data_IF_870010182109
#
_entry.id   IF_870010182109
#
_cell.length_a   1.000
_cell.length_b   1.000
_cell.length_c   1.000
_cell.angle_alpha   90.00
_cell.angle_beta   90.00
_cell.angle_gamma   90.00
#
_symmetry.space_group_name_H-M   'P 1'
#
loop_
_entity.id
_entity.type
_entity.pdbx_description
1 polymer ?
#
# COMPACT_ATOMS: atom_id res chain seq x y z
N UNK A 1 10.36 7.34 2.08
CA UNK A 1 10.69 8.54 1.15
C UNK A 1 9.32 9.11 1.26
N UNK A 2 9.25 10.17 1.79
CA UNK A 2 7.81 11.02 2.12
C UNK A 2 7.38 12.11 0.38
N UNK A 3 8.70 12.73 -0.07
CA UNK A 3 8.19 13.21 -0.96
C UNK A 3 8.36 12.44 -2.14
N UNK A 4 7.54 13.19 -3.48
CA UNK A 4 7.26 12.32 -4.37
C UNK A 4 8.38 12.30 -5.45
N UNK A 5 9.24 13.28 -5.18
CA UNK A 5 10.89 13.64 -5.98
C UNK A 5 11.69 12.55 -5.12
N UNK A 6 11.71 12.01 -4.09
CA UNK A 6 12.56 11.01 -3.73
C UNK A 6 12.08 9.42 -3.97
N UNK A 7 10.63 9.83 -4.12
CA UNK A 7 10.18 8.08 -4.18
C UNK A 7 10.38 8.07 -5.88
N UNK A 8 10.53 8.87 -7.21
CA UNK A 8 11.19 8.97 -8.31
C UNK A 8 12.30 8.52 -8.10
N UNK A 9 13.35 9.41 -7.68
CA UNK A 9 14.46 8.88 -7.85
C UNK A 9 14.98 7.32 -7.09
N UNK A 10 14.26 6.95 -6.52
CA UNK A 10 14.82 5.82 -5.81
C UNK A 10 14.40 4.81 -6.63
N UNK A 11 12.59 5.05 -7.41
CA UNK A 11 12.24 3.89 -8.42
C UNK A 11 13.55 4.30 -9.68
N UNK A 12 14.34 5.02 -9.94
CA UNK A 12 14.92 5.36 -10.81
C UNK A 12 16.23 4.64 -11.00
N UNK A 13 16.72 4.76 -9.60
CA UNK A 13 18.07 3.74 -9.16
C UNK A 13 17.57 2.70 -8.61
N UNK A 14 16.69 2.20 -8.13
CA UNK A 14 16.17 0.80 -8.63
C UNK A 14 16.27 0.16 -10.50
N UNK A 15 15.66 0.78 -11.00
CA UNK A 15 16.15 0.82 -12.62
C UNK A 15 17.20 0.60 -12.79
N UNK A 16 18.25 1.97 -12.52
CA UNK A 16 19.32 1.86 -12.58
C UNK A 16 20.21 0.61 -12.75
N UNK A 17 20.42 -0.09 -11.20
CA UNK A 17 20.67 -0.91 -10.62
C UNK A 17 20.24 -2.28 -11.36
N UNK A 18 19.11 -2.42 -11.66
CA UNK A 18 18.00 -3.67 -12.74
C UNK A 18 19.07 -3.50 -13.79
N UNK A 19 19.17 -5.22 -14.15
CA UNK A 19 19.39 -5.76 -15.56
C UNK A 19 18.13 -5.64 -16.59
N UNK A 20 18.39 -5.25 -17.89
CA UNK A 20 17.74 -4.90 -18.99
C UNK A 20 16.62 -6.45 -18.69
N UNK A 21 15.14 -6.18 -18.81
CA UNK A 21 14.18 -7.10 -18.29
C UNK A 21 14.15 -7.34 -17.12
N UNK A 22 15.00 -7.44 -16.33
CA UNK A 22 15.00 -7.51 -14.90
C UNK A 22 13.85 -6.53 -13.87
N UNK A 23 13.42 -7.54 -13.10
CA UNK A 23 11.90 -7.32 -12.14
C UNK A 23 12.50 -6.58 -11.24
N UNK A 24 11.64 -5.20 -10.49
CA UNK A 24 11.43 -4.44 -9.55
C UNK A 24 10.10 -4.64 -8.55
N UNK A 25 10.58 -5.19 -7.29
CA UNK A 25 9.42 -4.91 -6.51
C UNK A 25 9.22 -3.75 -5.56
N UNK A 26 8.08 -2.83 -5.50
CA UNK A 26 8.12 -2.07 -4.75
C UNK A 26 6.67 -1.93 -3.84
N UNK A 27 7.19 -2.21 -2.44
CA UNK A 27 6.00 -1.92 -1.60
C UNK A 27 5.29 -0.76 -1.25
N UNK A 28 4.35 -0.65 -0.64
CA UNK A 28 3.65 0.99 -0.44
C UNK A 28 2.69 0.31 0.68
N UNK A 29 2.54 1.40 1.69
CA UNK A 29 1.40 1.33 2.93
C UNK A 29 0.33 2.51 1.89
N UNK A 30 -1.01 1.59 2.48
CA UNK A 30 -1.79 2.00 1.61
C UNK A 30 -2.29 3.35 2.83
N UNK A 31 -3.22 4.71 2.04
CA UNK A 31 -3.68 5.35 2.58
C UNK A 31 -5.35 5.06 3.46
N UNK A 32 -6.35 4.59 2.28
CA UNK A 32 -7.63 4.10 3.29
C UNK A 32 -7.58 3.26 4.33
N UNK A 33 -6.56 2.02 4.42
CA UNK A 33 -6.16 1.34 5.78
C UNK A 33 -5.55 2.08 6.67
N UNK A 34 -4.98 3.39 6.36
CA UNK A 34 -4.88 3.87 7.91
C UNK A 34 -5.88 5.15 8.42
N UNK A 35 -6.22 5.74 7.56
CA UNK A 35 -7.77 6.49 7.64
C UNK A 35 -8.75 5.63 8.68
N UNK A 36 -9.08 4.36 7.84
CA UNK A 36 -9.67 3.35 8.34
C UNK A 36 -9.85 2.97 9.46
N UNK A 37 -8.20 2.19 9.63
CA UNK A 37 -7.73 1.82 11.18
C UNK A 37 -7.38 2.74 12.51
N UNK A 38 -6.42 3.50 12.15
CA UNK A 38 -6.17 4.54 13.11
C UNK A 38 -6.65 5.70 13.20
N UNK A 39 -7.59 6.27 12.03
CA UNK A 39 -8.19 7.24 11.98
C UNK A 39 -9.54 7.07 12.86
N UNK A 40 -10.21 6.26 12.17
CA UNK A 40 -12.34 5.88 12.63
C UNK A 40 -11.99 4.53 14.14
N UNK A 41 -11.75 3.58 13.73
CA UNK A 41 -11.53 2.38 14.55
C UNK A 41 -10.80 2.73 15.91
N UNK A 42 -9.37 3.55 15.81
CA UNK A 42 -8.81 3.72 16.89
C UNK A 42 -9.22 5.51 17.32
N UNK A 43 -10.62 5.99 16.82
CA UNK A 43 -10.94 7.11 17.21
C UNK A 43 -9.74 8.49 16.98
N UNK A 44 -9.18 8.41 16.33
CA UNK A 44 -8.11 9.58 16.37
C UNK A 44 -8.18 10.29 14.88
N UNK A 45 -9.55 10.52 14.14
CA UNK A 45 -9.82 10.99 13.14
C UNK A 45 -9.80 12.49 13.64
N UNK A 46 -10.68 13.04 14.25
CA UNK A 46 -10.76 14.34 14.72
C UNK A 46 -9.20 15.11 15.09
N UNK A 47 -8.63 14.38 15.72
CA UNK A 47 -7.59 14.72 16.40
C UNK A 47 -6.24 14.98 14.82
N UNK A 48 -6.20 13.60 14.26
CA UNK A 48 -5.48 13.76 13.04
C UNK A 48 -5.73 15.53 12.28
N UNK A 49 -7.11 15.22 11.93
CA UNK A 49 -8.13 16.45 10.66
C UNK A 49 -7.17 17.91 11.69
N UNK A 50 -7.64 17.97 13.03
CA UNK A 50 -7.12 19.15 13.18
C UNK A 50 -5.48 19.32 13.79
N UNK A 51 -5.16 18.73 13.75
CA UNK A 51 -3.26 18.80 13.59
C UNK A 51 -2.68 18.82 12.39
N UNK A 52 -3.80 18.69 11.29
CA UNK A 52 -3.38 18.60 9.63
C UNK A 52 -2.66 17.55 8.93
N UNK A 53 -2.89 16.58 10.00
CA UNK A 53 -2.25 14.79 9.70
C UNK A 53 -2.93 14.00 8.63
N UNK A 54 -4.01 14.79 8.25
CA UNK A 54 -5.31 14.18 7.27
C UNK A 54 -5.78 15.43 6.38
N UNK A 55 -5.67 15.55 5.39
CA UNK A 55 -5.98 16.76 4.67
C UNK A 55 -7.91 16.60 4.46
N UNK A 56 -7.95 18.04 3.57
CA UNK A 56 -9.58 17.98 3.35
C UNK A 56 -10.17 16.66 2.50
N UNK A 57 -9.32 16.14 1.67
CA UNK A 57 -9.58 14.71 0.55
C UNK A 57 -9.46 13.40 1.12
N UNK A 58 -9.18 13.69 2.87
CA UNK A 58 -8.63 12.31 3.77
C UNK A 58 -7.46 11.64 2.99
N UNK A 59 -6.38 12.76 2.50
CA UNK A 59 -5.03 12.15 2.47
C UNK A 59 -4.16 12.06 3.34
N UNK A 60 -3.51 11.30 4.22
CA UNK A 60 -2.53 11.48 5.47
C UNK A 60 -1.42 11.98 4.74
N UNK A 61 -1.45 13.29 5.62
CA UNK A 61 0.08 13.54 5.91
C UNK A 61 1.17 13.78 6.57
N UNK A 62 2.46 12.77 5.94
CA UNK A 62 3.15 12.58 6.46
C UNK A 62 4.20 13.57 6.28
N UNK A 63 5.32 13.76 7.51
CA UNK A 63 6.21 14.37 7.79
C UNK A 63 7.95 13.93 7.79
N UNK A 64 8.71 14.99 7.63
CA UNK A 64 10.25 13.86 7.03
C UNK A 64 9.86 13.00 8.68
N UNK A 65 10.09 13.05 9.64
CA UNK A 65 10.22 12.40 10.53
C UNK A 65 9.12 11.57 10.78
N UNK A 66 8.38 11.06 10.24
CA UNK A 66 7.94 9.87 9.85
C UNK A 66 8.01 8.69 9.25
N UNK A 67 7.92 7.21 9.76
CA UNK A 67 8.66 6.51 9.13
C UNK A 67 8.32 5.68 7.58
N UNK A 68 7.09 6.42 7.54
CA UNK A 68 6.37 5.86 6.46
C UNK A 68 5.87 6.72 5.61
N UNK A 69 5.43 7.23 4.57
CA UNK A 69 4.07 7.86 4.04
C UNK A 69 3.03 6.68 3.29
N UNK A 70 2.07 7.40 3.02
CA UNK A 70 1.03 6.61 2.50
C UNK A 70 0.49 7.60 1.34
N UNK A 71 0.15 5.96 0.51
CA UNK A 71 -0.13 6.51 -0.89
C UNK A 71 -1.56 5.85 -1.39
N UNK A 72 -2.21 6.50 -2.35
CA UNK A 72 -3.60 5.53 -3.70
C UNK A 72 -2.95 5.03 -4.33
N UNK A 73 -3.47 4.27 -5.15
CA UNK A 73 -3.37 3.81 -6.56
C UNK A 73 -2.80 4.66 -7.74
N UNK A 74 -3.48 5.62 -7.40
CA UNK A 74 -3.53 6.52 -8.62
C UNK A 74 -1.78 7.58 -8.42
N UNK A 75 -1.37 7.97 -7.38
CA UNK A 75 -0.03 8.10 -7.29
C UNK A 75 0.54 6.78 -7.04
N UNK A 76 0.85 5.79 -6.97
CA UNK A 76 2.14 4.65 -7.46
C UNK A 76 1.69 5.17 -9.28
N UNK A 77 0.74 4.66 -9.80
CA UNK A 77 0.36 5.03 -10.90
C UNK A 77 1.42 6.17 -11.97
N UNK A 78 1.21 7.12 -11.36
CA UNK A 78 1.93 8.35 -11.53
C UNK A 78 3.38 8.74 -10.98
N UNK A 79 3.84 7.88 -10.29
CA UNK A 79 5.41 7.44 -9.54
C UNK A 79 5.71 6.56 -10.90
N UNK A 80 4.87 6.00 -11.10
CA UNK A 80 5.83 4.72 -12.39
C UNK A 80 5.75 5.13 -13.44
N UNK A 81 4.61 5.89 -14.20
CA UNK A 81 4.94 6.96 -15.34
C UNK A 81 6.13 7.69 -15.25
N UNK A 82 6.45 8.45 -14.52
CA UNK A 82 7.80 9.54 -14.06
C UNK A 82 8.65 8.38 -14.33
N UNK A 83 8.50 7.60 -13.59
CA UNK A 83 10.28 6.64 -13.73
C UNK A 83 10.30 5.79 -15.05
N UNK A 84 9.28 5.76 -15.45
CA UNK A 84 9.08 5.19 -16.70
C UNK A 84 9.36 3.54 -16.86
N UNK A 85 8.71 3.18 -15.70
CA UNK A 85 8.88 1.63 -15.43
C UNK A 85 7.24 1.04 -16.00
N UNK A 86 7.47 -0.17 -16.09
CA UNK A 86 6.19 -0.62 -16.41
C UNK A 86 5.53 -1.91 -15.65
N UNK A 87 4.71 -1.42 -15.33
CA UNK A 87 3.63 -2.80 -14.81
C UNK A 87 3.28 -3.97 -15.20
N UNK A 88 4.05 -5.14 -14.40
CA UNK A 88 3.55 -6.38 -15.21
C UNK A 88 2.29 -6.68 -14.12
N UNK A 89 2.23 -6.36 -12.70
CA UNK A 89 1.09 -6.51 -11.89
C UNK A 89 1.24 -6.07 -10.69
N UNK A 90 -0.14 -5.58 -9.72
CA UNK A 90 0.03 -5.23 -8.44
C UNK A 90 -0.77 -6.01 -7.68
N UNK A 91 -0.63 -6.31 -6.54
CA UNK A 91 -1.23 -7.13 -5.95
C UNK A 91 -1.17 -6.90 -4.15
N UNK A 92 -2.33 -6.87 -3.49
CA UNK A 92 -2.11 -7.09 -1.99
C UNK A 92 -1.86 -8.38 -1.39
N UNK A 93 -0.53 -7.97 -0.51
CA UNK A 93 -0.02 -9.43 0.02
C UNK A 93 -0.30 -9.77 1.35
N UNK A 94 -1.36 -8.74 2.18
CA UNK A 94 -2.30 -8.92 3.04
C UNK A 94 -3.71 -8.69 3.01
N UNK A 95 -4.28 -8.24 1.94
CA UNK A 95 -5.56 -8.42 1.79
C UNK A 95 -6.58 -7.51 2.74
N UNK A 96 -7.54 -8.57 3.20
CA UNK A 96 -8.57 -8.17 4.55
C UNK A 96 -7.42 -8.21 5.89
N UNK A 97 -6.83 -9.02 5.84
CA UNK A 97 -6.13 -10.16 7.23
C UNK A 97 -5.78 -8.89 8.23
N UNK A 98 -5.46 -7.60 7.89
CA UNK A 98 -5.00 -6.51 9.37
C UNK A 98 -5.94 -6.24 9.03
N UNK A 99 -7.89 -5.90 9.21
CA UNK A 99 -8.86 -5.37 9.51
C UNK A 99 -9.18 -6.74 10.26
N UNK A 100 -8.94 -8.22 10.26
CA UNK A 100 -9.59 -9.69 10.58
C UNK A 100 -8.51 -10.02 11.40
N UNK A 101 -7.57 -9.52 12.14
CA UNK A 101 -6.28 -9.75 13.24
C UNK A 101 -6.87 -10.83 13.67
N UNK A 102 -7.64 -10.64 14.65
CA UNK A 102 -8.14 -11.05 15.94
C UNK A 102 -9.23 -12.69 15.45
N UNK A 103 -10.39 -12.48 14.68
CA UNK A 103 -10.77 -13.44 13.73
C UNK A 103 -9.83 -14.44 13.04
N UNK A 104 -8.96 -13.86 12.28
CA UNK A 104 -8.10 -15.33 12.10
C UNK A 104 -6.97 -15.48 12.69
N UNK A 105 -7.10 -15.22 13.87
CA UNK A 105 -6.39 -16.23 14.33
C UNK A 105 -6.78 -16.92 15.77
N UNK A 106 -8.03 -16.88 15.84
CA UNK A 106 -9.13 -17.57 15.92
C UNK A 106 -9.55 -18.95 15.43
N UNK A 107 -9.57 -18.99 13.96
CA UNK A 107 -10.04 -20.09 12.88
C UNK A 107 -8.96 -21.18 13.83
N UNK A 108 -10.25 -22.17 13.03
CA UNK A 108 -9.45 -23.64 12.71
C UNK A 108 -8.50 -24.29 11.71
N UNK A 109 -7.36 -24.58 11.74
CA UNK A 109 -6.98 -24.66 10.33
C UNK A 109 -7.33 -24.70 9.32
N UNK A 110 -8.66 -25.75 9.10
CA UNK A 110 -8.95 -25.83 7.63
C UNK A 110 -10.11 -24.66 7.50
N UNK A 111 -10.38 -24.13 8.43
CA UNK A 111 -10.87 -21.93 7.93
C UNK A 111 -10.03 -21.52 7.51
N UNK A 112 -8.69 -21.35 8.20
CA UNK A 112 -7.36 -20.34 7.36
C UNK A 112 -6.71 -20.97 6.39
N UNK A 113 -7.01 -22.12 5.84
CA UNK A 113 -6.53 -22.57 4.75
C UNK A 113 -7.68 -22.22 3.93
N UNK A 114 -8.96 -22.43 3.96
CA UNK A 114 -9.94 -21.53 3.39
C UNK A 114 -9.66 -20.15 2.81
N UNK A 115 -8.98 -19.45 4.29
CA UNK A 115 -9.01 -17.76 3.85
C UNK A 115 -7.69 -17.33 2.90
N UNK A 116 -6.72 -18.50 2.97
CA UNK A 116 -5.27 -18.42 2.51
C UNK A 116 -6.08 -18.57 0.80
N UNK A 117 -6.94 -20.02 0.63
CA UNK A 117 -7.28 -19.88 -1.01
C UNK A 117 -8.00 -18.77 -1.40
N UNK A 118 -8.79 -18.44 -0.35
CA UNK A 118 -9.48 -16.59 -0.91
C UNK A 118 -8.84 -15.90 -1.28
N UNK A 119 -8.23 -15.42 -0.35
CA UNK A 119 -6.80 -14.28 -0.29
C UNK A 119 -5.73 -14.64 -1.69
N UNK A 120 -5.77 -16.03 -2.30
CA UNK A 120 -4.58 -16.33 -3.18
C UNK A 120 -5.71 -15.67 -4.50
N UNK A 121 -6.74 -15.93 -4.60
CA UNK A 121 -8.10 -15.76 -5.76
C UNK A 121 -8.59 -14.18 -5.82
N UNK A 122 -7.87 -13.26 -4.40
CA UNK A 122 -8.16 -12.24 -4.85
C UNK A 122 -7.44 -10.88 -4.62
N UNK A 123 -6.17 -11.72 -3.88
CA UNK A 123 -5.00 -10.41 -4.30
C UNK A 123 -4.84 -9.61 -5.16
N UNK A 124 -5.08 -10.16 -7.08
CA UNK A 124 -4.75 -9.49 -7.46
C UNK A 124 -5.62 -8.64 -8.59
N UNK A 125 -7.00 -8.13 -7.64
CA UNK A 125 -7.74 -7.90 -7.67
C UNK A 125 -7.83 -6.26 -7.12
N UNK A 126 -8.11 -5.61 -8.41
CA UNK A 126 -7.99 -3.75 -8.39
C UNK A 126 -8.95 -2.78 -7.96
N UNK A 127 -10.28 -4.14 -8.04
CA UNK A 127 -11.08 -3.18 -6.78
C UNK A 127 -10.89 -3.50 -5.32
N UNK A 128 -9.96 -3.91 -4.97
CA UNK A 128 -9.66 -4.50 -3.65
C UNK A 128 -8.23 -3.63 -2.74
N UNK A 129 -7.34 -3.60 -4.17
CA UNK A 129 -5.84 -2.92 -3.60
C UNK A 129 -5.97 -2.10 -2.87
N UNK A 130 -6.75 -0.83 -3.14
CA UNK A 130 -6.70 0.49 -2.72
C UNK A 130 -6.68 0.48 -1.09
N UNK A 131 -7.55 -0.87 -0.39
CA UNK A 131 -8.38 -0.56 1.10
C UNK A 131 -7.50 -1.59 1.56
N UNK A 132 -6.34 -2.45 1.07
CA UNK A 132 -5.53 -3.14 1.74
C UNK A 132 -4.16 -2.60 2.54
N UNK A 133 -3.95 -2.56 3.27
CA UNK A 133 -3.01 -2.22 4.24
C UNK A 133 -1.10 -1.97 3.89
N UNK A 134 -1.13 -2.29 2.68
CA UNK A 134 0.05 -2.68 2.12
C UNK A 134 -0.31 -3.04 0.37
N UNK A 135 0.64 -2.83 -0.35
CA UNK A 135 0.86 -3.00 -1.75
C UNK A 135 1.82 -3.18 -2.45
N UNK A 136 2.13 -4.39 -3.31
CA UNK A 136 3.03 -4.54 -3.66
C UNK A 136 2.73 -4.25 -5.65
N UNK A 137 4.21 -3.58 -6.00
CA UNK A 137 3.91 -3.17 -7.12
C UNK A 137 4.80 -3.72 -7.79
N UNK A 138 4.72 -5.09 -9.04
CA UNK A 138 5.70 -5.43 -9.76
C UNK A 138 5.83 -4.69 -11.41
N UNK A 139 6.90 -4.36 -11.12
CA UNK A 139 7.54 -3.74 -12.29
C UNK A 139 8.40 -4.23 -13.13
N UNK A 140 8.85 -4.15 -14.49
CA UNK A 140 10.23 -3.93 -15.55
C UNK A 140 10.67 -3.07 -15.79
N UNK A 141 11.86 -3.62 -15.89
CA UNK A 141 13.24 -2.68 -16.59
C UNK A 141 12.94 -2.41 -18.32
#
# INVERSE_FOLDING_TARGET
LFTKEDKVRALCEAKRVTKPGGIIFVAYVMNEYSILTYGFKQKHIAECVRDGRISEEFQCMSAPSDLYDYVRIEQIDALNQEAGLERIKIITPDGPANYMRQVLNSLTEEEFELFIQYHLSTCERQDLIGAAAHTVDILRK
#
